data_IF_129104433851
#
_entry.id   IF_129104433851
#
_cell.length_a   1.000
_cell.length_b   1.000
_cell.length_c   1.000
_cell.angle_alpha   90.00
_cell.angle_beta   90.00
_cell.angle_gamma   90.00
#
_symmetry.space_group_name_H-M   'P 1'
#
loop_
_entity.id
_entity.type
_entity.pdbx_description
1 polymer ?
#
# COMPACT_ATOMS: atom_id res chain seq x y z
N UNK A 1 4.85 22.72 -37.26
CA UNK A 1 4.16 22.04 -37.06
C UNK A 1 3.72 21.89 -35.58
N UNK A 2 3.22 23.14 -35.23
CA UNK A 2 2.78 23.65 -33.84
C UNK A 2 2.20 22.27 -32.78
N UNK A 3 3.11 21.87 -31.84
CA UNK A 3 2.87 21.38 -30.84
C UNK A 3 1.25 22.03 -29.80
N UNK A 4 0.35 21.15 -30.40
CA UNK A 4 -0.83 22.14 -29.31
C UNK A 4 -0.24 21.66 -27.83
N UNK A 5 -0.52 22.57 -27.11
CA UNK A 5 -0.40 22.66 -25.77
C UNK A 5 -1.82 21.69 -25.12
N UNK A 6 -0.99 20.50 -24.66
CA UNK A 6 -1.88 18.91 -24.34
C UNK A 6 -2.42 20.38 -23.29
N UNK A 7 -3.56 19.82 -23.03
CA UNK A 7 -4.59 20.91 -22.21
C UNK A 7 -5.05 20.21 -21.32
N UNK A 8 -4.10 20.80 -19.90
CA UNK A 8 -4.44 21.11 -18.74
C UNK A 8 -5.96 20.05 -17.81
N UNK A 9 -6.16 19.30 -18.18
CA UNK A 9 -7.66 18.82 -17.79
C UNK A 9 -7.38 19.48 -16.18
N UNK A 10 -8.51 20.31 -15.76
CA UNK A 10 -8.74 20.34 -14.17
C UNK A 10 -9.06 19.20 -13.57
N UNK A 11 -9.23 19.35 -12.01
CA UNK A 11 -10.00 18.39 -11.56
C UNK A 11 -11.19 18.12 -11.92
N UNK A 12 -11.61 16.48 -12.09
CA UNK A 12 -12.94 16.68 -12.33
C UNK A 12 -13.75 15.42 -11.25
N UNK A 13 -15.01 15.28 -11.29
CA UNK A 13 -15.76 14.62 -10.90
C UNK A 13 -15.30 13.07 -10.41
N UNK A 14 -14.84 12.68 -11.12
CA UNK A 14 -14.38 11.13 -11.07
C UNK A 14 -12.75 11.33 -10.40
N UNK A 15 -11.97 12.25 -10.25
CA UNK A 15 -11.23 12.36 -9.26
C UNK A 15 -11.73 12.37 -7.87
N UNK A 16 -12.48 13.52 -8.02
CA UNK A 16 -13.14 13.18 -6.06
C UNK A 16 -13.79 12.12 -5.69
N UNK A 17 -14.52 11.57 -6.59
CA UNK A 17 -15.13 10.43 -6.21
C UNK A 17 -14.59 8.60 -5.65
N UNK A 18 -13.10 9.43 -6.59
CA UNK A 18 -12.57 7.73 -6.86
C UNK A 18 -11.63 7.97 -5.48
N UNK A 19 -11.20 9.10 -5.09
CA UNK A 19 -10.55 9.66 -4.14
C UNK A 19 -11.36 9.10 -2.60
N UNK A 20 -12.96 9.73 -2.60
CA UNK A 20 -14.15 9.49 -1.36
C UNK A 20 -13.76 7.85 -1.43
N UNK A 21 -13.72 7.53 -2.27
CA UNK A 21 -14.20 5.40 -2.07
C UNK A 21 -12.93 4.84 -2.32
N UNK A 22 -11.89 5.44 -2.52
CA UNK A 22 -10.51 5.20 -2.03
C UNK A 22 -10.72 4.79 -0.45
N UNK A 23 -10.22 6.40 -0.25
CA UNK A 23 -10.61 6.49 1.49
C UNK A 23 -11.19 6.07 2.11
N UNK A 24 -12.91 5.43 2.00
CA UNK A 24 -14.01 4.85 2.88
C UNK A 24 -13.27 3.35 2.32
N UNK A 25 -12.92 2.90 1.66
CA UNK A 25 -12.37 1.14 1.64
C UNK A 25 -11.62 1.26 2.21
N UNK A 26 -10.08 2.04 1.81
CA UNK A 26 -8.51 1.85 2.91
C UNK A 26 -9.31 2.27 4.57
N UNK A 27 -10.12 2.79 4.55
CA UNK A 27 -10.53 2.85 6.06
C UNK A 27 -11.31 1.57 6.75
N UNK A 28 -12.14 1.00 6.02
CA UNK A 28 -12.51 -0.42 6.18
C UNK A 28 -11.72 -1.40 6.34
N UNK A 29 -10.92 -1.00 5.59
CA UNK A 29 -9.40 -2.71 5.16
C UNK A 29 -8.46 -1.99 6.54
N UNK A 30 -7.97 -0.71 6.79
CA UNK A 30 -7.60 -0.32 7.94
C UNK A 30 -7.74 -0.76 9.25
N UNK A 31 -9.71 -1.03 9.54
CA UNK A 31 -9.87 -1.51 10.89
C UNK A 31 -10.00 -2.99 10.48
N UNK A 32 -10.39 -3.34 9.61
CA UNK A 32 -10.09 -5.05 9.19
C UNK A 32 -8.70 -5.56 9.54
N UNK A 33 -7.82 -4.83 8.67
CA UNK A 33 -5.93 -5.19 9.15
C UNK A 33 -5.69 -4.79 10.90
N UNK A 34 -5.99 -4.08 11.35
CA UNK A 34 -5.94 -3.69 13.15
C UNK A 34 -6.50 -4.63 13.82
N UNK A 35 -7.60 -5.19 13.39
CA UNK A 35 -8.32 -6.14 14.23
C UNK A 35 -7.85 -7.61 14.41
N UNK A 36 -7.76 -7.90 13.09
CA UNK A 36 -6.89 -9.21 12.53
C UNK A 36 -5.12 -9.39 12.25
N UNK A 37 -4.93 -8.91 12.55
CA UNK A 37 -3.34 -8.74 12.49
C UNK A 37 -2.84 -7.71 13.53
N UNK A 38 -3.48 -7.36 14.65
CA UNK A 38 -3.02 -6.65 15.69
C UNK A 38 -1.35 -6.45 15.93
N UNK A 39 -0.74 -5.48 16.07
CA UNK A 39 0.56 -5.46 16.62
C UNK A 39 -0.34 -5.10 18.27
N UNK A 40 0.45 -6.31 18.87
CA UNK A 40 0.73 -6.02 20.67
C UNK A 40 1.26 -5.19 21.05
N UNK A 41 0.14 -4.59 21.99
CA UNK A 41 0.57 -3.19 22.50
C UNK A 41 0.34 -1.66 22.15
N UNK A 42 -0.32 -2.09 20.32
CA UNK A 42 -0.46 -0.91 19.62
C UNK A 42 -1.76 -0.83 18.76
N UNK A 43 -2.43 -0.28 19.54
CA UNK A 43 -4.05 -0.34 18.98
C UNK A 43 -3.84 0.21 17.53
N UNK A 44 -4.46 -0.11 16.74
CA UNK A 44 -4.42 0.16 15.18
C UNK A 44 -3.43 0.21 14.34
N UNK A 45 -2.15 -0.50 14.67
CA UNK A 45 -1.50 -1.02 14.18
C UNK A 45 -1.26 -1.97 13.95
N UNK A 46 -1.18 -3.00 12.43
CA UNK A 46 -1.18 -4.25 11.91
C UNK A 46 0.04 -4.89 11.26
N UNK A 47 -0.04 -5.66 11.75
CA UNK A 47 1.47 -6.60 11.03
C UNK A 47 1.36 -7.19 9.55
N UNK A 48 -0.05 -6.57 9.18
CA UNK A 48 -0.09 -6.74 7.78
C UNK A 48 -1.13 -6.08 7.52
N UNK A 49 -0.84 -4.46 7.04
CA UNK A 49 -1.95 -3.59 6.75
C UNK A 49 -2.79 -3.53 5.21
N UNK A 50 -3.59 -4.67 5.16
CA UNK A 50 -3.83 -4.48 3.88
C UNK A 50 -4.31 -3.20 3.11
N UNK A 51 -4.76 -1.82 3.94
CA UNK A 51 -5.24 -0.61 3.23
C UNK A 51 -4.22 -0.19 2.76
N UNK A 52 -3.38 -0.07 2.58
CA UNK A 52 -2.31 0.12 1.94
C UNK A 52 -1.96 -0.30 0.20
N UNK A 53 -2.61 -1.27 0.58
CA UNK A 53 -2.81 -1.81 -1.06
C UNK A 53 -3.41 -1.09 -1.95
N UNK A 54 -5.07 -0.32 -1.36
CA UNK A 54 -5.68 0.54 -2.04
C UNK A 54 -4.70 2.05 -2.50
N UNK A 55 -4.73 2.62 -1.26
CA UNK A 55 -3.96 4.26 -1.45
C UNK A 55 -2.87 4.19 -2.00
N UNK A 56 -1.50 3.43 -1.98
CA UNK A 56 -0.48 3.67 -2.15
C UNK A 56 -0.77 3.27 -3.90
N UNK A 57 -1.16 2.27 -4.47
CA UNK A 57 -1.32 1.98 -6.19
C UNK A 57 -2.09 3.68 -6.31
N UNK A 58 -2.98 4.08 -5.53
CA UNK A 58 -3.57 5.36 -5.99
C UNK A 58 -3.10 6.38 -5.69
N UNK A 59 -1.49 6.58 -4.93
CA UNK A 59 -0.39 7.71 -5.12
C UNK A 59 0.19 7.23 -6.44
N UNK A 60 0.46 6.34 -6.39
CA UNK A 60 1.24 6.45 -7.85
C UNK A 60 0.50 6.71 -9.13
N UNK A 61 -0.80 6.26 -9.07
CA UNK A 61 -1.77 7.00 -10.51
C UNK A 61 -2.22 8.45 -10.72
N UNK A 62 -2.60 8.95 -9.31
CA UNK A 62 -3.06 10.25 -8.90
C UNK A 62 -2.71 11.10 -7.80
N UNK A 63 -1.34 11.08 -7.32
CA UNK A 63 -0.59 11.71 -6.78
C UNK A 63 -0.67 12.07 -5.39
N UNK A 64 -1.40 13.24 -5.17
CA UNK A 64 -1.80 13.84 -3.88
C UNK A 64 -2.88 13.04 -3.39
N UNK A 65 -4.00 12.57 -4.29
CA UNK A 65 -5.04 12.64 -4.12
C UNK A 65 -5.29 11.11 -3.59
N UNK A 66 -3.90 10.16 -3.77
CA UNK A 66 -3.58 8.79 -3.08
C UNK A 66 -3.10 9.13 -1.36
N UNK A 67 -2.03 9.92 -1.27
CA UNK A 67 -1.25 10.46 -0.48
C UNK A 67 -3.08 10.75 0.74
N UNK A 68 -3.48 11.51 0.23
CA UNK A 68 -4.43 12.43 1.51
C UNK A 68 -5.46 11.01 1.45
N UNK A 69 -5.83 10.37 0.76
CA UNK A 69 -6.70 8.94 0.89
C UNK A 69 -6.34 8.25 1.82
N UNK A 70 -4.91 7.96 2.41
CA UNK A 70 -3.85 7.21 3.30
C UNK A 70 -4.10 8.05 4.20
N UNK A 71 -3.89 9.27 4.11
CA UNK A 71 -3.91 10.15 5.57
C UNK A 71 -5.16 9.88 6.28
N UNK A 72 -6.11 10.17 5.63
CA UNK A 72 -7.49 10.46 6.15
C UNK A 72 -8.19 8.77 6.69
N UNK A 73 -7.76 8.22 5.64
CA UNK A 73 -8.07 6.57 6.41
C UNK A 73 -7.70 6.41 7.44
N UNK A 74 -6.24 6.66 7.47
CA UNK A 74 -5.16 6.57 8.98
C UNK A 74 -5.62 7.57 10.16
N UNK A 75 -6.56 8.34 9.88
CA UNK A 75 -6.73 9.90 10.39
C UNK A 75 -7.97 9.10 11.05
N UNK A 76 -8.92 8.74 10.59
CA UNK A 76 -10.37 7.91 11.07
C UNK A 76 -10.12 6.90 11.74
N UNK A 77 -9.39 5.49 11.58
CA UNK A 77 -9.02 4.67 12.10
C UNK A 77 -8.37 4.95 13.20
N UNK A 78 -7.27 5.75 13.29
CA UNK A 78 -6.82 6.42 14.78
C UNK A 78 -7.73 7.10 15.42
N UNK A 79 -8.76 7.88 15.31
CA UNK A 79 -9.91 7.91 15.91
C UNK A 79 -10.72 6.98 16.37
N UNK A 80 -11.00 6.11 15.64
CA UNK A 80 -12.03 4.92 15.88
C UNK A 80 -11.74 3.59 14.88
N UNK A 81 -11.52 2.34 15.36
CA UNK A 81 -11.51 2.14 16.69
C UNK A 81 -10.76 2.39 17.69
N UNK A 82 -9.78 3.02 17.35
CA UNK A 82 -8.26 2.61 18.16
C UNK A 82 -8.10 3.84 19.51
N UNK A 83 -9.52 5.27 19.30
CA UNK A 83 -9.17 5.76 20.51
C UNK A 83 -7.99 6.86 20.52
N UNK A 84 -7.55 7.23 19.46
CA UNK A 84 -6.76 7.86 19.60
C UNK A 84 -7.26 9.12 19.24
N UNK A 85 -6.61 10.44 20.51
CA UNK A 85 -7.26 12.02 20.54
C UNK A 85 -7.08 11.99 19.24
N UNK A 86 -7.69 13.04 18.52
CA UNK A 86 -7.61 13.99 17.10
C UNK A 86 -6.18 14.40 17.27
N UNK A 87 -5.33 14.96 18.10
CA UNK A 87 -4.40 15.06 17.92
C UNK A 87 -3.45 14.14 17.39
N UNK A 88 -3.37 13.38 18.16
CA UNK A 88 -2.36 12.23 18.15
C UNK A 88 -2.35 11.74 16.73
N UNK A 89 -4.08 11.23 16.41
CA UNK A 89 -4.31 10.90 15.14
C UNK A 89 -3.78 11.82 13.91
N UNK A 90 -3.77 13.14 13.95
CA UNK A 90 -3.83 14.01 13.13
C UNK A 90 -2.02 13.89 12.57
N UNK A 91 -1.22 13.42 13.78
CA UNK A 91 0.12 13.13 13.65
C UNK A 91 0.20 11.94 13.09
N UNK A 92 -0.19 10.92 13.32
CA UNK A 92 -0.04 9.29 13.79
C UNK A 92 -0.25 9.40 12.09
N UNK A 93 -1.51 9.73 11.75
CA UNK A 93 -1.78 9.60 10.08
C UNK A 93 -0.47 10.01 9.35
N UNK A 94 0.48 10.79 9.32
CA UNK A 94 1.39 11.26 8.24
C UNK A 94 2.48 9.95 7.79
N UNK A 95 1.92 8.71 8.75
CA UNK A 95 2.47 7.62 8.37
C UNK A 95 2.11 6.72 6.92
N UNK A 96 0.37 6.67 6.85
CA UNK A 96 -0.02 6.51 5.81
C UNK A 96 0.29 7.46 4.29
N UNK A 97 0.39 8.84 4.59
CA UNK A 97 0.21 9.56 3.56
C UNK A 97 1.75 9.93 3.63
N UNK A 98 2.97 9.53 4.29
CA UNK A 98 4.18 9.28 3.16
C UNK A 98 4.25 7.94 3.09
N UNK A 99 2.89 6.81 3.02
CA UNK A 99 3.67 5.69 2.17
C UNK A 99 2.82 5.55 0.92
N UNK A 100 1.87 6.41 0.80
CA UNK A 100 1.38 6.67 -0.82
C UNK A 100 2.34 7.81 -0.96
N UNK A 101 2.94 8.58 -0.80
CA UNK A 101 3.76 10.56 -1.12
C UNK A 101 4.82 9.46 -1.45
N UNK A 102 5.99 8.90 -0.98
CA UNK A 102 6.84 8.50 -1.38
C UNK A 102 6.60 7.87 -2.94
N UNK A 103 5.99 6.81 -2.64
CA UNK A 103 5.85 6.17 -4.44
C UNK A 103 5.24 7.11 -5.06
N UNK A 104 4.57 7.99 -4.81
CA UNK A 104 3.90 9.24 -6.22
C UNK A 104 5.13 10.42 -6.31
N UNK A 105 6.31 10.41 -5.34
CA UNK A 105 7.15 11.41 -5.72
C UNK A 105 8.29 10.84 -6.36
N UNK A 106 8.65 9.90 -6.26
CA UNK A 106 9.35 8.81 -6.96
C UNK A 106 9.21 8.29 -8.35
N UNK A 107 8.15 8.12 -8.78
CA UNK A 107 7.28 8.62 -10.39
C UNK A 107 7.42 9.32 -10.77
N UNK A 108 7.24 10.87 -10.01
CA UNK A 108 7.00 11.73 -10.39
C UNK A 108 8.75 12.54 -10.72
N UNK A 109 9.52 12.88 -9.63
CA UNK A 109 10.77 13.21 -9.81
C UNK A 109 11.30 13.01 -10.73
N UNK A 110 11.72 11.45 -10.59
CA UNK A 110 12.34 10.31 -11.87
C UNK A 110 11.98 11.02 -13.27
N UNK A 111 10.63 11.04 -13.32
CA UNK A 111 9.93 11.22 -14.58
C UNK A 111 9.35 9.76 -15.51
N UNK A 112 9.28 8.56 -14.48
CA UNK A 112 8.57 7.80 -14.83
C UNK A 112 7.27 7.42 -15.04
N UNK A 113 7.13 7.34 -16.19
CA UNK A 113 5.53 6.79 -16.72
C UNK A 113 5.01 5.67 -15.89
N UNK A 114 4.24 5.38 -14.75
CA UNK A 114 4.33 3.83 -14.73
C UNK A 114 3.45 2.91 -15.60
N UNK A 115 4.20 1.81 -15.82
CA UNK A 115 3.81 1.09 -16.84
C UNK A 115 4.75 -0.40 -16.75
N UNK A 116 3.25 -0.85 -15.75
CA UNK A 116 3.71 -2.80 -15.74
C UNK A 116 3.35 -3.85 -16.34
N UNK A 117 3.44 -3.68 -17.64
CA UNK A 117 3.33 -4.24 -18.61
C UNK A 117 4.61 -5.21 -18.80
N UNK A 118 4.39 -6.37 -19.09
CA UNK A 118 5.77 -6.71 -20.01
C UNK A 118 5.88 -7.08 -21.30
N UNK A 119 6.88 -7.22 -21.97
CA UNK A 119 7.31 -7.22 -23.25
C UNK A 119 6.56 -9.02 -23.49
N UNK A 120 6.42 -9.22 -24.94
CA UNK A 120 6.20 -10.83 -25.69
C UNK A 120 7.24 -11.59 -25.22
N UNK A 121 7.25 -12.92 -24.66
CA UNK A 121 8.58 -13.91 -24.58
C UNK A 121 7.96 -14.98 -23.61
N UNK A 122 8.61 -16.11 -23.75
CA UNK A 122 8.61 -16.71 -22.75
C UNK A 122 8.28 -16.67 -21.26
N UNK A 123 9.40 -15.81 -20.87
CA UNK A 123 8.88 -15.87 -19.66
C UNK A 123 8.35 -14.81 -18.97
N UNK A 124 7.80 -13.82 -20.37
CA UNK A 124 6.50 -13.15 -19.85
C UNK A 124 5.25 -13.98 -19.58
N UNK A 125 5.01 -14.49 -20.17
CA UNK A 125 3.87 -15.18 -19.71
C UNK A 125 3.61 -15.94 -18.17
N UNK A 126 5.51 -16.03 -17.42
CA UNK A 126 5.13 -16.46 -15.84
C UNK A 126 4.69 -15.41 -15.55
N UNK A 127 5.09 -14.04 -15.62
CA UNK A 127 5.13 -13.07 -14.96
C UNK A 127 3.60 -12.95 -14.50
N UNK A 128 2.07 -12.77 -15.39
CA UNK A 128 0.96 -12.56 -14.93
C UNK A 128 0.35 -13.95 -14.12
N UNK A 129 1.01 -15.10 -14.19
CA UNK A 129 1.08 -16.46 -13.23
C UNK A 129 1.66 -16.01 -11.76
N UNK A 130 2.71 -16.19 -11.85
CA UNK A 130 3.33 -15.64 -10.45
C UNK A 130 2.64 -14.10 -9.68
N UNK A 131 2.40 -13.33 -10.42
CA UNK A 131 1.74 -12.28 -9.56
C UNK A 131 0.26 -12.87 -9.25
N UNK A 132 -0.48 -13.08 -10.40
CA UNK A 132 -1.38 -13.15 -10.19
C UNK A 132 -2.31 -14.41 -8.77
N UNK A 133 -1.16 -15.54 -9.01
CA UNK A 133 -1.11 -16.83 -7.94
C UNK A 133 -0.79 -15.63 -6.59
N UNK A 134 0.23 -15.32 -6.67
CA UNK A 134 0.64 -14.76 -5.41
C UNK A 134 -0.12 -14.08 -4.45
N UNK A 135 -1.06 -12.71 -5.88
CA UNK A 135 -1.71 -12.18 -5.05
C UNK A 135 -3.37 -12.85 -4.51
N UNK A 136 -3.84 -14.68 -5.00
CA UNK A 136 -4.97 -15.12 -4.56
C UNK A 136 -4.25 -15.94 -3.85
N UNK A 137 -3.01 -16.56 -3.60
CA UNK A 137 -3.05 -17.57 -2.14
C UNK A 137 -2.82 -16.29 -1.44
N UNK A 138 -2.74 -15.24 -1.25
CA UNK A 138 -2.22 -14.17 0.03
C UNK A 138 -4.06 -14.08 0.60
N UNK A 139 -4.70 -13.41 -0.44
CA UNK A 139 -6.33 -12.81 -0.27
C UNK A 139 -6.77 -14.69 0.35
N UNK A 140 -6.67 -15.74 -0.19
CA UNK A 140 -7.21 -17.06 0.13
C UNK A 140 -6.86 -16.93 1.83
N UNK A 141 -4.97 -16.94 2.21
CA UNK A 141 -4.81 -17.19 3.70
C UNK A 141 -5.26 -15.98 4.42
N UNK A 142 -5.06 -15.30 4.05
CA UNK A 142 -6.31 -13.65 4.46
C UNK A 142 -7.29 -14.33 5.21
N UNK A 143 -8.20 -14.94 4.21
CA UNK A 143 -9.81 -15.23 4.17
C UNK A 143 -9.64 -16.42 5.61
N UNK A 144 -9.07 -17.33 5.05
CA UNK A 144 -8.81 -18.54 6.54
C UNK A 144 -8.58 -17.77 8.03
N UNK A 145 -7.46 -16.77 7.91
CA UNK A 145 -7.17 -16.28 8.84
C UNK A 145 -8.45 -15.43 9.64
N UNK A 146 -9.13 -14.63 8.96
CA UNK A 146 -10.35 -14.23 9.16
C UNK A 146 -11.55 -14.91 9.51
N UNK A 147 -11.83 -16.27 8.57
CA UNK A 147 -13.11 -16.87 9.30
C UNK A 147 -12.45 -18.11 10.17
N UNK A 148 -11.18 -18.38 10.00
CA UNK A 148 -10.90 -19.87 11.12
C UNK A 148 -9.93 -19.64 11.72
N UNK A 149 -9.09 -18.49 11.49
CA UNK A 149 -7.77 -18.37 12.38
C UNK A 149 -8.32 -18.49 13.67
N UNK A 150 -9.82 -17.94 14.09
CA UNK A 150 -9.80 -18.54 15.96
C UNK A 150 -10.06 -20.04 16.48
N UNK A 151 -9.87 -21.01 15.05
CA UNK A 151 -9.92 -22.27 16.07
C UNK A 151 -8.32 -22.83 15.39
N UNK A 152 -7.38 -22.11 15.09
CA UNK A 152 -5.88 -22.17 15.80
C UNK A 152 -5.84 -23.07 14.80
N UNK A 153 -4.79 -24.21 15.09
CA UNK A 153 -4.42 -25.10 14.06
C UNK A 153 -5.85 -26.23 13.44
N UNK A 154 -5.32 -26.08 11.69
CA UNK A 154 -4.23 -25.79 11.63
C UNK A 154 -4.13 -24.88 10.49
N UNK A 155 -5.61 -24.03 10.97
CA UNK A 155 -5.78 -22.75 9.92
C UNK A 155 -4.64 -21.10 10.28
N UNK A 156 -4.26 -21.18 11.31
CA UNK A 156 -2.92 -20.46 11.73
C UNK A 156 -1.59 -20.74 10.57
N UNK A 157 -1.16 -22.45 10.77
CA UNK A 157 -0.59 -22.23 9.80
C UNK A 157 -0.16 -22.42 8.30
N UNK A 158 -1.53 -22.38 7.82
CA UNK A 158 -2.39 -22.65 6.51
C UNK A 158 -2.41 -21.14 6.04
N UNK A 159 -2.49 -19.93 6.52
CA UNK A 159 -2.48 -18.25 6.25
C UNK A 159 -1.15 -18.29 6.67
N UNK A 160 -0.04 -18.72 7.50
CA UNK A 160 1.28 -18.04 7.34
C UNK A 160 1.74 -19.00 6.25
N UNK A 161 2.03 -20.55 5.74
CA UNK A 161 2.18 -20.58 4.71
C UNK A 161 1.46 -19.91 3.44
N UNK A 162 0.67 -19.53 3.76
CA UNK A 162 -0.16 -18.96 2.16
C UNK A 162 0.77 -17.25 2.27
N UNK A 163 0.87 -16.55 3.45
CA UNK A 163 1.77 -15.29 3.32
C UNK A 163 2.86 -15.99 2.64
N UNK A 164 3.83 -16.22 3.41
CA UNK A 164 5.39 -16.42 2.77
C UNK A 164 5.30 -16.74 1.16
N UNK A 165 4.44 -17.80 0.93
CA UNK A 165 3.88 -18.79 -0.31
C UNK A 165 3.75 -17.06 -1.07
N UNK A 166 2.54 -16.78 -1.03
CA UNK A 166 2.58 -15.72 -1.75
C UNK A 166 3.17 -14.58 -2.10
N UNK A 167 3.69 -13.59 -0.93
CA UNK A 167 5.23 -12.97 -0.95
C UNK A 167 6.41 -13.52 -1.90
N UNK A 168 6.90 -15.15 -1.86
CA UNK A 168 7.84 -15.56 -2.62
C UNK A 168 7.54 -15.90 -4.04
N UNK A 169 6.30 -15.89 -4.44
CA UNK A 169 5.52 -15.66 -6.19
C UNK A 169 5.24 -13.84 -6.32
N UNK A 170 4.88 -13.24 -5.85
CA UNK A 170 5.37 -12.09 -5.88
C UNK A 170 6.38 -11.01 -5.74
N UNK A 171 7.15 -11.78 -5.47
CA UNK A 171 8.46 -11.50 -5.92
C UNK A 171 9.30 -11.90 -6.62
N UNK A 172 9.00 -13.09 -7.18
CA UNK A 172 9.61 -13.77 -8.61
C UNK A 172 8.80 -13.02 -9.28
N UNK A 173 7.66 -12.65 -9.13
CA UNK A 173 7.27 -12.06 -10.32
C UNK A 173 7.44 -10.33 -10.36
N UNK A 174 7.76 -9.72 -9.74
CA UNK A 174 8.41 -8.34 -9.80
C UNK A 174 9.94 -8.70 -10.21
N UNK A 175 10.80 -9.58 -9.79
CA UNK A 175 12.04 -10.01 -10.31
C UNK A 175 11.69 -10.18 -11.88
N UNK A 176 10.64 -10.77 -12.80
CA UNK A 176 10.42 -10.97 -13.85
C UNK A 176 9.89 -9.33 -14.57
N UNK A 177 9.18 -8.87 -13.78
CA UNK A 177 8.97 -7.65 -14.34
C UNK A 177 9.99 -7.01 -14.58
N UNK A 178 11.25 -6.93 -13.79
CA UNK A 178 12.38 -6.04 -13.70
C UNK A 178 12.52 -6.42 -14.97
N UNK A 179 13.16 -7.63 -15.35
CA UNK A 179 13.52 -8.47 -16.62
C UNK A 179 13.16 -8.03 -17.88
N UNK A 180 11.37 -8.52 -17.53
CA UNK A 180 10.98 -8.76 -19.31
C UNK A 180 10.05 -7.30 -19.53
N UNK A 181 9.65 -6.61 -18.33
CA UNK A 181 8.86 -4.87 -18.55
C UNK A 181 10.07 -3.85 -18.72
N UNK A 182 9.40 -2.55 -18.36
CA UNK A 182 9.94 -1.58 -18.25
C UNK A 182 11.08 -1.57 -17.01
N UNK A 183 12.12 -2.43 -17.14
CA UNK A 183 12.95 -1.42 -16.07
C UNK A 183 13.31 -0.63 -14.82
N UNK A 184 13.07 0.54 -15.63
CA UNK A 184 12.76 1.92 -14.44
C UNK A 184 11.46 2.08 -13.98
N UNK A 185 10.51 1.92 -14.37
CA UNK A 185 8.79 1.58 -13.64
C UNK A 185 9.03 0.65 -12.22
N UNK A 186 10.09 -0.60 -13.24
CA UNK A 186 10.17 -1.92 -12.12
C UNK A 186 11.01 -1.75 -10.67
N UNK A 187 12.46 -1.00 -11.29
CA UNK A 187 13.28 -0.25 -10.51
C UNK A 187 12.83 0.42 -9.13
N UNK A 188 11.86 1.50 -10.29
CA UNK A 188 11.03 2.56 -8.85
C UNK A 188 10.22 2.36 -7.98
N UNK A 189 9.46 0.74 -8.79
CA UNK A 189 8.68 0.13 -7.61
C UNK A 189 9.18 -0.56 -6.68
N UNK A 190 10.26 -0.97 -6.94
CA UNK A 190 11.04 -1.75 -5.70
C UNK A 190 11.59 -0.51 -5.09
N UNK A 191 12.24 0.43 -5.11
CA UNK A 191 12.80 1.53 -4.41
C UNK A 191 11.64 2.28 -3.59
N UNK A 192 10.30 2.71 -4.13
CA UNK A 192 9.04 2.58 -3.93
C UNK A 192 8.66 1.85 -2.32
N UNK A 193 8.35 0.42 -2.38
CA UNK A 193 8.26 -0.44 -1.56
C UNK A 193 9.52 -0.55 -0.13
N UNK A 194 10.91 -0.45 -0.72
CA UNK A 194 11.40 -0.20 0.43
C UNK A 194 11.36 1.12 0.94
N UNK A 195 11.49 1.77 0.21
CA UNK A 195 11.46 3.71 1.18
C UNK A 195 10.54 3.82 1.94
N UNK A 196 9.03 2.99 0.83
CA UNK A 196 7.76 3.69 1.49
C UNK A 196 7.89 3.15 3.39
N UNK A 197 7.76 1.74 3.22
CA UNK A 197 7.69 0.90 4.51
C UNK A 197 8.93 1.58 5.70
N UNK A 198 10.04 1.77 5.11
CA UNK A 198 10.69 2.40 6.30
C UNK A 198 10.38 3.16 6.86
N UNK A 199 10.26 4.31 5.32
CA UNK A 199 9.95 6.14 6.11
C UNK A 199 8.09 5.72 6.77
N UNK A 200 7.25 5.58 6.59
CA UNK A 200 6.10 4.94 7.47
C UNK A 200 6.50 4.40 8.68
N UNK A 201 7.07 3.67 8.32
CA UNK A 201 7.34 2.62 10.07
C UNK A 201 8.16 3.34 10.55
N UNK A 202 9.21 4.32 10.59
CA UNK A 202 9.66 5.34 11.46
C UNK A 202 9.00 6.30 12.14
N UNK A 203 7.97 6.73 11.31
CA UNK A 203 6.94 7.78 11.63
C UNK A 203 5.55 7.08 12.42
N UNK A 204 5.07 6.19 12.12
CA UNK A 204 4.34 5.60 12.58
C UNK A 204 4.68 4.99 14.13
N UNK A 205 5.95 4.09 14.00
CA UNK A 205 6.47 3.79 15.43
C UNK A 205 7.08 4.92 16.41
N UNK A 206 7.63 6.29 16.16
CA UNK A 206 8.38 6.96 16.83
C UNK A 206 7.01 7.98 17.46
N UNK A 207 6.37 8.56 16.09
CA UNK A 207 5.22 8.85 16.47
C UNK A 207 4.30 8.41 17.86
N UNK A 208 3.84 6.84 17.75
CA UNK A 208 3.57 6.46 19.23
C UNK A 208 4.42 6.18 20.26
N UNK A 209 5.42 6.45 20.28
CA UNK A 209 6.48 5.40 21.36
C UNK A 209 7.61 6.45 21.93
N UNK A 210 7.96 7.51 21.30
CA UNK A 210 9.16 8.61 21.27
C UNK A 210 8.87 9.62 21.69
N UNK A 211 7.93 9.77 20.56
CA UNK A 211 7.47 11.14 20.40
C UNK A 211 5.57 11.40 20.81
N UNK A 212 5.20 10.72 21.03
CA UNK A 212 3.76 10.89 20.95
C UNK A 212 3.11 11.58 22.83
N UNK A 213 2.46 12.73 22.35
CA UNK A 213 1.98 13.71 23.07
C UNK A 213 0.84 13.10 24.28
N UNK A 214 0.44 12.94 25.18
CA UNK A 214 0.33 12.25 26.10
C UNK A 214 -1.01 10.94 26.88
N UNK A 215 -0.96 10.35 27.17
CA UNK A 215 0.27 9.07 27.04
C UNK A 215 1.28 8.12 25.86
N UNK A 216 1.92 8.24 26.07
CA UNK A 216 2.90 7.93 24.84
C UNK A 216 2.79 6.50 25.17
N UNK A 217 2.94 4.74 24.21
CA UNK A 217 2.61 3.81 24.52
C UNK A 217 4.28 3.88 25.04
N UNK A 218 4.80 2.41 26.01
CA UNK A 218 5.66 2.37 26.12
C UNK A 218 6.84 2.65 25.15
N UNK A 219 8.55 3.13 25.25
CA UNK A 219 9.35 3.48 24.40
C UNK A 219 9.72 1.58 23.54
N UNK A 220 9.90 0.79 24.76
CA UNK A 220 9.96 -0.14 24.54
C UNK A 220 9.37 -0.92 23.30
N UNK A 221 8.50 -0.64 22.73
CA UNK A 221 7.45 -1.18 22.22
C UNK A 221 7.90 -0.52 20.50
N UNK A 222 8.77 0.27 20.32
CA UNK A 222 9.53 0.56 19.25
C UNK A 222 10.23 0.07 17.92
N UNK A 223 10.53 -0.78 18.88
CA UNK A 223 10.91 -1.71 17.78
C UNK A 223 9.92 -3.14 17.40
N UNK A 224 8.94 -3.99 18.19
CA UNK A 224 7.98 -4.50 17.81
C UNK A 224 7.11 -3.69 16.87
N UNK A 225 7.06 -2.33 17.36
CA UNK A 225 6.21 -1.39 16.29
C UNK A 225 6.28 -1.65 14.62
N UNK A 226 7.55 -1.29 14.89
CA UNK A 226 8.69 -0.95 13.80
C UNK A 226 8.54 -2.24 12.74
N UNK A 227 8.84 -3.18 13.19
CA UNK A 227 9.35 -4.21 12.81
C UNK A 227 8.38 -4.77 11.69
N UNK A 228 7.44 -4.69 12.92
CA UNK A 228 5.79 -5.67 12.73
C UNK A 228 5.19 -4.98 11.34
N UNK A 229 5.38 -3.30 11.50
CA UNK A 229 4.98 -2.22 10.11
C UNK A 229 5.79 -2.64 9.13
N UNK A 230 6.77 -2.37 9.24
CA UNK A 230 7.88 -2.26 7.70
C UNK A 230 7.68 -3.93 7.15
N UNK A 231 7.72 -5.11 7.93
CA UNK A 231 7.48 -6.32 6.83
C UNK A 231 5.63 -6.41 6.36
N UNK A 232 5.16 -6.10 7.23
CA UNK A 232 3.78 -5.87 7.14
C UNK A 232 3.65 -4.91 5.59
N UNK A 233 4.12 -4.03 5.68
CA UNK A 233 4.14 -3.01 4.02
C UNK A 233 4.94 -3.91 3.31
N UNK A 234 6.21 -4.44 3.63
CA UNK A 234 6.70 -5.45 2.51
C UNK A 234 5.85 -6.23 1.62
N UNK A 235 5.07 -7.22 2.57
CA UNK A 235 3.89 -8.34 1.85
C UNK A 235 3.39 -7.24 1.60
N UNK A 236 2.29 -6.52 1.92
CA UNK A 236 1.10 -5.90 1.30
C UNK A 236 1.44 -5.07 -0.23
N UNK A 237 2.40 -4.68 -0.21
CA UNK A 237 2.90 -3.96 -1.31
C UNK A 237 3.52 -4.92 -2.46
N UNK A 238 4.83 -5.41 -2.04
CA UNK A 238 5.04 -6.82 -2.75
C UNK A 238 3.98 -7.57 -3.19
N UNK A 239 2.49 -7.75 -2.64
CA UNK A 239 2.12 -9.03 -2.92
C UNK A 239 0.97 -8.06 -3.47
N UNK A 240 -0.20 -7.31 -2.82
CA UNK A 240 -1.49 -6.84 -3.34
C UNK A 240 -1.18 -5.80 -4.10
N UNK A 241 -0.47 -4.72 -3.71
CA UNK A 241 -0.44 -3.83 -5.06
C UNK A 241 0.31 -4.07 -5.61
N UNK A 242 1.28 -4.68 -5.64
CA UNK A 242 1.32 -5.35 -7.80
C UNK A 242 0.57 -5.75 -8.17
N UNK A 243 -0.50 -7.03 -7.60
CA UNK A 243 -1.59 -7.32 -8.45
C UNK A 243 -2.49 -5.92 -8.76
N UNK A 244 -2.27 -5.27 -8.22
CA UNK A 244 -3.40 -4.08 -8.14
C UNK A 244 -2.97 -2.90 -9.15
N UNK A 245 -1.60 -2.74 -9.33
CA UNK A 245 -0.61 -2.06 -10.67
C UNK A 245 -0.86 -2.27 -11.40
N UNK A 246 -0.34 -3.96 -12.24
CA UNK A 246 -0.29 -4.67 -13.13
C UNK A 246 -1.58 -4.92 -13.62
N UNK A 247 -2.77 -5.24 -12.87
CA UNK A 247 -4.12 -5.38 -13.05
C UNK A 247 -4.71 -3.86 -14.11
N UNK A 248 -4.54 -2.70 -12.78
CA UNK A 248 -5.93 -1.51 -13.00
C UNK A 248 -5.11 -0.58 -14.01
N UNK A 249 -3.42 -0.43 -13.93
CA UNK A 249 -2.59 0.46 -14.07
C UNK A 249 -3.09 0.84 -15.68
N UNK A 250 -3.43 0.00 -16.51
CA UNK A 250 -4.12 0.36 -18.15
C UNK A 250 -5.24 0.81 -18.08
N UNK A 251 -6.16 0.74 -16.75
CA UNK A 251 -7.78 1.46 -16.93
C UNK A 251 -8.01 2.91 -15.93
N UNK A 252 -6.79 3.00 -15.32
CA UNK A 252 -6.33 4.61 -14.94
C UNK A 252 -6.19 5.24 -16.07
N UNK A 253 -5.26 4.93 -16.70
CA UNK A 253 -4.86 5.76 -17.93
C UNK A 253 -5.45 5.62 -18.60
N UNK A 254 -6.36 4.94 -19.37
CA UNK A 254 -7.68 4.74 -20.00
C UNK A 254 -8.64 5.79 -19.87
N UNK A 255 -9.52 5.75 -18.29
CA UNK A 255 -10.06 6.39 -18.02
C UNK A 255 -10.10 8.06 -17.85
N UNK A 256 -8.83 8.69 -17.87
CA UNK A 256 -7.84 9.79 -17.86
C UNK A 256 -8.06 10.33 -16.13
N UNK A 257 -8.39 9.71 -15.01
CA UNK A 257 -7.84 9.54 -13.62
C UNK A 257 -6.48 9.38 -13.29
N UNK A 258 -5.35 9.05 -14.13
CA UNK A 258 -4.06 9.40 -14.49
C UNK A 258 -3.65 11.14 -14.22
N UNK A 259 -2.93 11.09 -13.17
CA UNK A 259 -2.28 12.68 -12.66
C UNK A 259 -1.23 12.73 -13.06
N UNK A 260 -0.53 13.09 -14.08
CA UNK A 260 0.87 13.58 -13.96
C UNK A 260 1.21 14.45 -13.00
N UNK A 261 0.63 15.55 -12.34
CA UNK A 261 1.33 16.44 -11.36
C UNK A 261 0.79 15.73 -10.32
N UNK A 262 0.03 17.03 -9.14
CA UNK A 262 -0.27 16.58 -7.59
C UNK A 262 -1.93 16.49 -8.02
N UNK A 263 -2.46 17.02 -8.52
CA UNK A 263 -3.86 17.37 -8.72
C UNK A 263 -4.89 17.12 -9.74
N UNK A 264 -3.72 17.42 -10.42
CA UNK A 264 -4.78 17.64 -12.21
C UNK A 264 -3.37 17.94 -13.44
#
# INVERSE_FOLDING_TARGET
>A
MTQGKAFKRGVTWAHIVTFILATAMAYVLAVLSSLIFPVLGAPGVSALYVASSVYVPLGIWMGGWGALAGYLSCLFLGLYPSGYTLYQSVIWAFADFIEAFIPALLFRILRIDPDFTVKRGAAARLFPVFVSTGFIILILGIIIQVLLGSLGEPFTSIYVASVYTGLGLAVIGIMLGLLVGDAKTWGVYIASIILTSVASGIWGAATLTLYNVPPPLPAELFWPIFTGWVIGDFIVLSVLSTGILTALTPIFKRTGLYVEGWWA
#
